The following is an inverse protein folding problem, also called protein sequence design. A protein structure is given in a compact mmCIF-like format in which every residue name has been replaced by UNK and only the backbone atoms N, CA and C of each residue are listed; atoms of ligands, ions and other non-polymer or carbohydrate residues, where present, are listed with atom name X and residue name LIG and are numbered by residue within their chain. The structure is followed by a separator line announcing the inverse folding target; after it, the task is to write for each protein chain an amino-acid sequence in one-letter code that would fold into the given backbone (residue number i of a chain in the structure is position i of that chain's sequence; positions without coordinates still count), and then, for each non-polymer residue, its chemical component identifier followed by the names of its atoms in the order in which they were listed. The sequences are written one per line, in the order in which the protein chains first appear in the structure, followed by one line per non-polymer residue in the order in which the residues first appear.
data_IF_743856735667
#
_entry.id   IF_743856735667
#
_cell.length_a   1.000
_cell.length_b   1.000
_cell.length_c   1.000
_cell.angle_alpha   90.00
_cell.angle_beta   90.00
_cell.angle_gamma   90.00
#
_symmetry.space_group_name_H-M   'P 1'
#
loop_
_entity.id
_entity.type
_entity.pdbx_description
1 polymer ?
#
# COMPACT_ATOMS: atom_id res chain seq x y z
N UNK A 1 2.28 3.74 -24.61
CA UNK A 1 1.16 2.83 -24.89
C UNK A 1 0.50 3.01 -26.06
N UNK A 2 0.66 2.66 -27.05
CA UNK A 2 -0.28 2.51 -28.66
C UNK A 2 -1.26 1.85 -28.58
N UNK A 3 -1.24 0.49 -27.86
CA UNK A 3 -2.25 -0.70 -28.32
C UNK A 3 -2.12 -1.50 -26.64
N UNK A 4 -3.28 -2.24 -26.72
CA UNK A 4 -3.26 -3.10 -25.69
C UNK A 4 -4.12 -4.09 -26.24
N UNK A 5 -4.04 -5.74 -25.44
CA UNK A 5 -4.43 -6.37 -26.08
C UNK A 5 -5.74 -7.36 -25.01
N UNK A 6 -6.60 -7.55 -25.70
CA UNK A 6 -8.40 -7.16 -24.69
C UNK A 6 -8.39 -8.75 -25.09
N UNK A 7 -9.14 -10.42 -24.66
CA UNK A 7 -9.57 -11.24 -24.99
C UNK A 7 -8.92 -11.41 -26.54
N UNK A 8 -7.58 -11.20 -26.73
CA UNK A 8 -6.86 -11.70 -27.85
C UNK A 8 -7.22 -10.80 -29.02
N UNK A 9 -8.09 -9.24 -28.90
CA UNK A 9 -8.26 -8.58 -29.79
C UNK A 9 -7.62 -7.53 -29.60
N UNK A 10 -6.73 -6.90 -30.39
CA UNK A 10 -5.53 -6.32 -30.44
C UNK A 10 -6.40 -4.43 -30.46
N UNK A 11 -6.28 -3.52 -29.33
CA UNK A 11 -7.10 -2.36 -29.02
C UNK A 11 -6.49 -1.31 -29.16
N UNK A 12 -6.69 -0.42 -30.16
CA UNK A 12 -5.86 0.87 -30.15
C UNK A 12 -6.49 2.55 -30.20
N UNK A 13 -5.73 3.15 -29.88
CA UNK A 13 -6.65 4.65 -28.96
C UNK A 13 -6.55 4.90 -28.30
N UNK A 14 -6.46 6.45 -27.36
CA UNK A 14 -6.82 6.68 -26.15
C UNK A 14 -8.16 6.26 -25.18
N UNK A 15 -9.02 6.39 -26.03
CA UNK A 15 -10.36 6.64 -25.52
C UNK A 15 -10.80 5.06 -25.28
N UNK A 16 -10.55 3.91 -26.61
CA UNK A 16 -11.25 2.60 -26.02
C UNK A 16 -9.83 1.84 -24.96
N UNK A 17 -8.35 2.70 -25.10
CA UNK A 17 -7.83 1.71 -23.95
C UNK A 17 -8.21 2.01 -22.65
N UNK A 18 -8.25 3.46 -22.54
CA UNK A 18 -8.62 4.10 -21.38
C UNK A 18 -9.61 3.15 -20.52
N UNK A 19 -10.87 2.83 -21.93
CA UNK A 19 -12.00 2.02 -21.06
C UNK A 19 -11.76 0.47 -21.07
N UNK A 20 -11.41 -0.18 -21.88
CA UNK A 20 -10.78 -1.36 -21.82
C UNK A 20 -9.65 -1.23 -19.91
N UNK A 21 -8.84 -0.88 -19.74
CA UNK A 21 -7.98 -0.44 -18.50
C UNK A 21 -9.33 -0.66 -17.42
N UNK A 22 -10.13 0.51 -17.47
CA UNK A 22 -10.75 0.84 -16.53
C UNK A 22 -12.12 -0.50 -16.39
N UNK A 23 -12.55 -0.62 -17.16
CA UNK A 23 -13.79 -2.63 -17.12
C UNK A 23 -12.25 -3.35 -16.40
N UNK A 24 -11.37 -3.47 -17.35
CA UNK A 24 -10.89 -4.67 -16.34
C UNK A 24 -10.70 -4.53 -14.90
N UNK A 25 -10.27 -3.44 -14.74
CA UNK A 25 -9.80 -3.32 -13.37
C UNK A 25 -11.54 -3.15 -12.60
N UNK A 26 -12.74 -2.08 -13.19
CA UNK A 26 -13.64 -2.08 -12.12
C UNK A 26 -14.26 -3.33 -12.16
N UNK A 27 -14.13 -4.36 -13.12
CA UNK A 27 -14.30 -6.09 -13.48
C UNK A 27 -13.77 -6.82 -11.88
N UNK A 28 -12.15 -6.86 -12.27
CA UNK A 28 -11.45 -7.56 -11.04
C UNK A 28 -11.54 -6.33 -9.66
N UNK A 29 -11.88 -5.72 -9.20
CA UNK A 29 -11.99 -5.12 -8.07
C UNK A 29 -13.95 -5.28 -7.50
N UNK A 30 -14.42 -5.87 -8.17
CA UNK A 30 -15.94 -5.88 -8.16
C UNK A 30 -15.96 -6.75 -7.06
N UNK A 31 -16.58 -6.45 -6.33
CA UNK A 31 -16.98 -7.34 -4.96
C UNK A 31 -17.50 -9.25 -5.45
N UNK A 32 -17.21 -9.94 -5.20
CA UNK A 32 -17.85 -11.66 -5.49
C UNK A 32 -18.52 -11.85 -4.50
N UNK A 33 -19.91 -12.59 -4.50
CA UNK A 33 -21.03 -13.12 -3.66
C UNK A 33 -20.52 -14.26 -3.32
N UNK A 34 -19.55 -14.30 -3.59
CA UNK A 34 -18.90 -16.52 -3.43
C UNK A 34 -18.84 -16.43 -1.47
N UNK A 35 -19.39 -17.76 -1.69
CA UNK A 35 -19.91 -18.00 -0.31
C UNK A 35 -17.93 -18.24 -0.09
N UNK A 36 -17.51 -17.18 0.59
CA UNK A 36 -15.95 -17.94 1.29
C UNK A 36 -15.97 -19.04 2.42
N UNK A 37 -14.96 -19.34 2.77
CA UNK A 37 -15.10 -20.49 3.61
C UNK A 37 -14.70 -20.50 4.59
N UNK A 38 -15.25 -20.32 5.83
CA UNK A 38 -14.81 -20.07 6.99
C UNK A 38 -13.35 -20.40 7.73
N UNK A 39 -12.94 -20.02 8.84
CA UNK A 39 -11.44 -20.14 9.21
C UNK A 39 -11.77 -21.05 10.17
N UNK A 40 -12.77 -21.31 10.70
CA UNK A 40 -13.56 -21.87 12.23
C UNK A 40 -12.56 -23.28 12.30
N UNK A 41 -11.85 -24.26 11.85
CA UNK A 41 -11.51 -25.26 11.86
C UNK A 41 -9.88 -25.07 11.37
N UNK A 42 -9.39 -23.92 11.30
CA UNK A 42 -8.23 -23.56 10.67
C UNK A 42 -7.18 -23.40 12.26
N UNK A 43 -6.28 -24.13 12.46
CA UNK A 43 -5.29 -23.93 13.53
C UNK A 43 -3.89 -23.43 13.05
N UNK A 44 -3.69 -21.49 13.50
CA UNK A 44 -3.28 -20.59 13.55
C UNK A 44 -2.34 -20.98 14.59
N UNK A 45 -0.94 -20.56 14.09
CA UNK A 45 -0.09 -20.28 14.94
C UNK A 45 -0.21 -19.22 15.80
N UNK A 46 -0.08 -18.89 17.30
CA UNK A 46 -0.11 -17.79 18.32
C UNK A 46 1.54 -17.67 18.66
N UNK A 47 1.21 -15.54 19.02
CA UNK A 47 2.83 -16.04 18.74
C UNK A 47 2.62 -15.68 20.82
N UNK A 48 3.67 -16.09 21.28
CA UNK A 48 3.92 -15.88 22.83
C UNK A 48 3.75 -14.71 23.40
N UNK A 49 3.88 -14.25 24.40
CA UNK A 49 3.57 -13.18 25.55
C UNK A 49 4.48 -12.16 24.88
N UNK A 50 5.87 -11.82 25.22
CA UNK A 50 6.40 -11.61 24.71
C UNK A 50 6.48 -11.24 23.16
N UNK A 51 6.69 -11.82 22.59
CA UNK A 51 6.17 -11.36 20.87
C UNK A 51 4.83 -10.39 20.87
N UNK A 52 4.02 -10.80 21.61
CA UNK A 52 2.70 -10.00 21.60
C UNK A 52 2.85 -8.73 22.13
N UNK A 53 3.30 -8.40 23.26
CA UNK A 53 4.10 -7.14 24.21
C UNK A 53 4.90 -6.19 23.00
N UNK A 54 5.55 -7.03 21.82
CA UNK A 54 6.53 -6.57 21.03
C UNK A 54 6.16 -5.78 20.01
N UNK A 55 4.93 -6.61 19.80
CA UNK A 55 3.95 -5.36 18.77
C UNK A 55 3.44 -4.38 18.94
N UNK A 56 3.06 -4.28 20.66
CA UNK A 56 2.93 -2.85 21.14
C UNK A 56 2.93 -2.04 21.32
N UNK A 57 4.63 -2.22 21.30
CA UNK A 57 5.58 -1.38 22.00
C UNK A 57 5.86 -0.06 20.92
N UNK A 58 5.91 1.33 21.40
CA UNK A 58 5.99 2.14 20.55
C UNK A 58 7.17 2.09 19.74
N UNK A 59 7.41 2.95 18.42
CA UNK A 59 8.38 3.13 17.54
C UNK A 59 9.51 3.72 18.02
N UNK A 60 11.18 3.16 17.90
CA UNK A 60 11.85 4.53 18.20
C UNK A 60 12.26 5.29 17.04
N UNK A 61 12.91 6.37 17.39
CA UNK A 61 13.47 6.91 16.17
C UNK A 61 13.85 6.24 15.17
N UNK A 62 15.10 5.42 15.65
CA UNK A 62 16.05 4.41 14.23
C UNK A 62 14.74 3.79 13.75
N UNK A 63 13.59 2.98 14.26
CA UNK A 63 12.71 2.03 13.17
C UNK A 63 12.05 3.44 12.42
N UNK A 64 11.25 4.48 12.63
CA UNK A 64 10.90 5.39 11.98
C UNK A 64 11.66 6.17 11.02
N UNK A 65 12.94 6.03 11.26
CA UNK A 65 13.62 7.12 9.86
C UNK A 65 14.10 5.81 9.23
N UNK A 66 14.62 4.55 9.64
CA UNK A 66 14.74 3.43 8.99
C UNK A 66 13.59 3.33 7.48
N UNK A 67 12.12 3.28 8.38
CA UNK A 67 11.20 3.30 7.16
C UNK A 67 11.08 4.61 6.09
N UNK A 68 11.40 5.59 6.37
CA UNK A 68 11.06 6.47 5.79
C UNK A 68 12.56 6.49 4.64
N UNK A 69 13.68 6.30 5.22
CA UNK A 69 14.64 5.81 4.36
C UNK A 69 14.57 4.68 3.16
N UNK A 70 14.35 4.00 3.70
CA UNK A 70 13.81 2.44 3.13
C UNK A 70 12.51 3.36 1.32
N UNK A 71 12.15 4.19 2.13
CA UNK A 71 10.91 4.62 1.05
C UNK A 71 11.62 5.69 -0.23
N UNK A 72 11.25 5.75 -1.68
CA UNK A 72 12.15 6.46 -1.93
C UNK A 72 11.31 7.73 -2.00
N UNK A 73 12.36 8.78 -2.47
CA UNK A 73 11.96 10.37 -2.43
C UNK A 73 10.86 10.91 -3.22
N UNK A 74 10.82 10.58 -4.70
CA UNK A 74 10.15 10.68 -4.88
C UNK A 74 8.88 9.91 -5.79
N UNK A 75 8.23 9.48 -4.44
CA UNK A 75 7.16 8.45 -4.62
C UNK A 75 5.72 9.76 -4.37
N UNK A 76 4.81 8.55 -5.65
CA UNK A 76 3.64 9.55 -5.12
C UNK A 76 2.81 9.96 -3.97
N UNK A 77 2.75 11.62 -4.62
CA UNK A 77 2.13 11.98 -3.03
C UNK A 77 0.60 11.75 -2.15
N UNK A 78 0.60 11.85 -1.09
CA UNK A 78 -0.48 11.44 -0.39
C UNK A 78 -1.21 12.56 -0.37
N UNK A 79 -3.18 12.10 -0.32
CA UNK A 79 -3.92 13.23 -0.88
C UNK A 79 -3.58 14.98 0.22
N UNK A 80 -2.30 14.85 0.77
CA UNK A 80 -1.69 16.14 1.51
C UNK A 80 -0.90 16.42 0.55
N UNK A 81 -0.61 15.77 -0.70
CA UNK A 81 0.49 16.13 -1.35
C UNK A 81 1.80 16.34 -1.26
N UNK A 82 2.07 15.49 -0.07
CA UNK A 82 3.57 15.13 0.57
C UNK A 82 4.31 13.83 0.17
N UNK A 83 5.05 14.02 -0.37
CA UNK A 83 5.98 12.48 -0.51
C UNK A 83 7.21 12.89 0.41
N UNK A 84 7.75 10.93 0.81
CA UNK A 84 8.83 11.20 1.39
C UNK A 84 10.45 11.94 1.39
N UNK A 85 10.21 12.41 0.12
CA UNK A 85 11.41 13.75 0.09
C UNK A 85 11.38 14.82 1.32
N UNK A 86 10.02 15.11 1.24
CA UNK A 86 9.65 16.02 2.88
C UNK A 86 10.40 15.77 4.00
N UNK A 87 9.94 14.30 4.29
CA UNK A 87 10.05 14.06 5.60
C UNK A 87 11.64 13.92 5.95
N UNK A 88 12.03 13.04 4.59
CA UNK A 88 14.17 13.09 5.05
C UNK A 88 14.52 14.96 4.66
N UNK A 89 14.04 15.67 3.84
CA UNK A 89 14.76 17.49 4.19
C UNK A 89 14.27 17.30 5.51
N UNK A 90 13.26 17.62 6.10
CA UNK A 90 12.43 18.34 7.27
C UNK A 90 12.71 17.40 8.42
N UNK A 91 13.51 16.29 8.57
CA UNK A 91 13.50 15.07 9.67
C UNK A 91 13.76 15.41 11.09
N UNK A 92 15.02 16.56 11.27
CA UNK A 92 15.46 17.47 12.44
C UNK A 92 14.47 18.09 12.80
N UNK A 93 12.80 18.66 12.22
CA UNK A 93 12.04 19.28 12.58
C UNK A 93 10.77 18.36 12.84
N UNK A 94 11.08 16.92 12.46
CA UNK A 94 9.75 16.06 12.27
C UNK A 94 10.07 15.16 13.20
N UNK A 95 11.30 14.44 14.12
CA UNK A 95 11.45 13.68 14.50
C UNK A 95 10.93 13.54 16.13
N UNK A 96 10.47 14.70 16.59
CA UNK A 96 9.97 14.49 17.68
C UNK A 96 8.50 14.46 17.98
N UNK A 97 7.87 15.02 16.37
CA UNK A 97 6.75 14.78 16.70
C UNK A 97 6.11 13.49 15.84
N UNK A 98 6.89 12.39 15.17
CA UNK A 98 6.40 11.86 14.86
C UNK A 98 7.25 10.28 15.86
N UNK A 99 7.49 10.35 16.52
CA UNK A 99 7.33 9.61 17.79
C UNK A 99 6.45 9.38 18.81
N UNK A 100 5.51 10.62 18.28
CA UNK A 100 4.66 10.52 20.05
C UNK A 100 3.24 10.49 19.47
N UNK A 101 3.24 10.16 18.36
CA UNK A 101 1.69 8.79 17.84
C UNK A 101 1.02 7.90 18.46
#
# INVERSE_FOLDING_TARGET
ISSIQVNGVNVEGVDPIRQAVFSHFASHFKASNVARPGVEDLQFKRLNWPDIGSLTRPFSESEVKAAVWDCGSFKSPGPDGINFGFFKDFWPELQLTALNV
#
